data_IF_348992229587
#
_entry.id   IF_348992229587
#
_cell.length_a   1.000
_cell.length_b   1.000
_cell.length_c   1.000
_cell.angle_alpha   90.00
_cell.angle_beta   90.00
_cell.angle_gamma   90.00
#
_symmetry.space_group_name_H-M   'P 1'
#
loop_
_entity.id
_entity.type
_entity.pdbx_description
1 polymer ?
#
# COMPACT_ATOMS: atom_id res chain seq x y z
N UNK A 1 64.87 -15.86 15.10
CA UNK A 1 64.09 -15.60 13.69
C UNK A 1 63.36 -15.06 13.80
N UNK A 2 62.54 -13.79 13.33
CA UNK A 2 61.24 -13.02 13.59
C UNK A 2 60.13 -13.92 13.56
N UNK A 3 59.30 -13.95 13.97
CA UNK A 3 57.44 -13.78 13.38
C UNK A 3 56.80 -13.29 14.74
N UNK A 4 56.57 -11.86 14.00
CA UNK A 4 54.85 -11.14 15.03
C UNK A 4 54.03 -11.59 13.84
N UNK A 5 52.76 -11.68 15.31
CA UNK A 5 51.77 -11.96 14.58
C UNK A 5 50.92 -11.37 15.73
N UNK A 6 49.95 -10.11 14.78
CA UNK A 6 49.50 -8.91 15.29
C UNK A 6 48.17 -9.59 16.17
N UNK A 7 47.92 -9.69 17.23
CA UNK A 7 46.87 -9.23 17.98
C UNK A 7 46.06 -7.37 17.55
N UNK A 8 44.88 -7.33 17.87
CA UNK A 8 44.21 -6.26 17.51
C UNK A 8 43.74 -5.88 16.53
N UNK A 9 42.52 -6.66 15.39
CA UNK A 9 41.04 -5.94 14.74
C UNK A 9 39.67 -6.59 15.17
N UNK A 10 39.90 -7.66 15.66
CA UNK A 10 38.13 -8.10 15.99
C UNK A 10 36.98 -7.36 16.61
N UNK A 11 37.15 -6.13 17.68
CA UNK A 11 36.89 -5.53 18.34
C UNK A 11 36.02 -4.09 18.08
N UNK A 12 36.28 -3.42 17.19
CA UNK A 12 35.80 -2.40 16.59
C UNK A 12 34.66 -2.48 15.51
N UNK A 13 34.48 -3.70 14.61
CA UNK A 13 33.23 -4.25 14.16
C UNK A 13 31.93 -3.70 14.91
N UNK A 14 31.82 -4.58 16.36
CA UNK A 14 30.64 -5.11 17.16
C UNK A 14 29.83 -3.58 17.67
N UNK A 15 30.80 -2.58 17.77
CA UNK A 15 30.43 -1.42 18.63
C UNK A 15 29.60 -0.10 17.09
N UNK A 16 29.97 -0.57 15.88
CA UNK A 16 29.65 0.28 14.93
C UNK A 16 28.07 -0.51 14.61
N UNK A 17 28.36 -1.76 14.64
CA UNK A 17 26.84 -2.28 14.34
C UNK A 17 25.49 -1.82 15.26
N UNK A 18 26.15 -1.65 16.60
CA UNK A 18 25.08 -1.35 17.21
C UNK A 18 24.84 -0.03 17.67
N UNK A 19 25.52 1.19 16.86
CA UNK A 19 24.81 2.52 16.85
C UNK A 19 24.39 2.81 15.37
N UNK A 20 24.40 1.75 14.65
CA UNK A 20 23.08 1.64 13.28
C UNK A 20 21.76 1.57 13.81
N UNK A 21 21.51 0.66 15.07
CA UNK A 21 20.80 0.02 15.56
C UNK A 21 19.64 0.77 16.12
N UNK A 22 20.06 2.12 16.90
CA UNK A 22 19.60 2.94 17.52
C UNK A 22 19.23 4.15 16.92
N UNK A 23 19.91 4.12 15.97
CA UNK A 23 19.59 5.50 14.83
C UNK A 23 18.23 5.49 14.20
N UNK A 24 18.50 3.81 13.80
CA UNK A 24 16.57 3.23 13.19
C UNK A 24 15.62 4.00 13.87
N UNK A 25 15.06 4.06 15.23
CA UNK A 25 14.22 4.31 16.10
C UNK A 25 13.64 5.51 16.02
N UNK A 26 14.66 6.90 15.56
CA UNK A 26 14.24 8.22 15.79
C UNK A 26 13.42 8.80 15.16
N UNK A 27 13.21 7.78 13.52
CA UNK A 27 12.42 8.46 12.48
C UNK A 27 11.06 8.41 12.56
N UNK A 28 10.13 8.09 13.38
CA UNK A 28 8.72 8.11 13.46
C UNK A 28 8.28 9.28 13.48
N UNK A 29 8.68 10.44 12.53
CA UNK A 29 7.86 11.29 12.70
C UNK A 29 6.19 11.29 12.72
N UNK A 30 4.87 11.88 13.37
CA UNK A 30 3.59 11.24 13.34
C UNK A 30 3.37 12.24 11.70
N UNK A 31 2.73 11.09 11.20
CA UNK A 31 2.17 11.90 9.83
C UNK A 31 0.33 12.36 10.20
N UNK A 32 0.53 13.80 9.59
CA UNK A 32 -0.55 14.58 10.31
C UNK A 32 -1.38 14.50 9.67
N UNK A 33 -2.58 13.52 10.62
CA UNK A 33 -4.08 12.95 10.49
C UNK A 33 -5.35 14.21 10.04
N UNK A 34 -4.76 15.41 10.14
CA UNK A 34 -5.70 16.70 9.34
C UNK A 34 -5.82 16.70 7.73
N UNK A 35 -5.15 16.25 7.40
CA UNK A 35 -5.14 16.15 5.55
C UNK A 35 -6.01 14.79 5.13
N UNK A 36 -6.01 13.98 5.53
CA UNK A 36 -7.01 12.77 5.03
C UNK A 36 -8.10 12.78 5.55
N UNK A 37 -9.02 13.86 5.98
CA UNK A 37 -10.34 13.59 5.58
C UNK A 37 -11.44 14.65 4.17
N UNK A 38 -10.20 15.81 3.93
CA UNK A 38 -10.37 16.50 2.31
C UNK A 38 -10.12 15.35 1.34
N UNK A 39 -9.08 14.83 1.65
CA UNK A 39 -8.36 13.54 0.66
C UNK A 39 -9.18 12.05 0.37
N UNK A 40 -10.04 12.16 0.85
CA UNK A 40 -10.55 10.51 0.95
C UNK A 40 -12.41 10.57 0.42
N UNK A 41 -12.60 9.55 0.01
CA UNK A 41 -13.98 9.64 -0.72
C UNK A 41 -14.67 8.68 0.54
N UNK A 42 -16.10 9.34 0.66
CA UNK A 42 -17.47 9.02 1.19
C UNK A 42 -17.71 7.24 0.57
N UNK A 43 -18.46 6.69 1.59
CA UNK A 43 -18.79 5.67 0.73
C UNK A 43 -19.97 5.41 -0.17
N UNK A 44 -20.87 5.97 0.01
CA UNK A 44 -21.93 6.92 -1.24
C UNK A 44 -20.91 6.96 -2.48
N UNK A 45 -20.09 7.52 -2.58
CA UNK A 45 -19.48 8.01 -3.88
C UNK A 45 -18.72 6.76 -4.64
N UNK A 46 -18.06 5.74 -3.33
CA UNK A 46 -17.88 4.51 -4.03
C UNK A 46 -18.86 3.83 -4.77
N UNK A 47 -19.96 3.63 -3.72
CA UNK A 47 -20.80 2.69 -4.30
C UNK A 47 -21.35 3.31 -5.31
N UNK A 48 -21.67 4.69 -5.85
CA UNK A 48 -22.08 5.22 -7.16
C UNK A 48 -20.76 4.97 -8.47
N UNK A 49 -19.83 4.76 -8.24
CA UNK A 49 -18.48 4.20 -9.07
C UNK A 49 -18.76 3.06 -9.54
N UNK A 50 -19.08 2.51 -8.31
CA UNK A 50 -19.39 1.13 -8.57
C UNK A 50 -20.27 -0.05 -9.51
N UNK A 51 -21.55 0.52 -8.97
CA UNK A 51 -22.80 1.45 -9.71
C UNK A 51 -22.04 1.58 -11.71
N UNK A 52 -21.67 2.38 -11.26
CA UNK A 52 -21.73 2.92 -12.99
C UNK A 52 -20.58 2.33 -13.59
N UNK A 53 -19.42 1.20 -13.02
CA UNK A 53 -18.87 0.11 -13.71
C UNK A 53 -19.42 -0.81 -13.66
N UNK A 54 -19.77 -1.41 -12.86
CA UNK A 54 -20.17 -3.06 -12.80
C UNK A 54 -21.64 -3.28 -13.28
N UNK A 55 -22.37 -2.01 -13.15
CA UNK A 55 -23.86 -2.18 -13.16
C UNK A 55 -24.85 -2.00 -11.96
N UNK A 56 -26.23 -2.51 -12.02
CA UNK A 56 -26.93 -2.54 -10.99
C UNK A 56 -25.89 -3.11 -9.59
N UNK A 57 -25.44 -2.65 -8.77
CA UNK A 57 -24.93 -2.84 -7.53
C UNK A 57 -25.64 -3.69 -6.78
N UNK A 58 -25.25 -4.97 -6.40
CA UNK A 58 -26.05 -6.05 -5.69
C UNK A 58 -26.24 -5.39 -4.13
N UNK A 59 -27.04 -5.91 -3.31
CA UNK A 59 -27.10 -6.06 -2.15
C UNK A 59 -25.54 -6.31 -1.46
N UNK A 60 -24.93 -7.36 -2.11
CA UNK A 60 -23.46 -8.44 -1.36
C UNK A 60 -22.63 -7.32 -1.80
N UNK A 61 -22.51 -6.83 -2.98
CA UNK A 61 -21.27 -5.78 -3.21
C UNK A 61 -21.27 -4.72 -2.49
N UNK A 62 -22.36 -3.73 -2.24
CA UNK A 62 -22.65 -2.67 -0.85
C UNK A 62 -22.31 -3.06 0.46
N UNK A 63 -22.65 -4.41 0.77
CA UNK A 63 -22.35 -4.92 2.16
C UNK A 63 -20.90 -5.34 2.07
N UNK A 64 -19.97 -5.51 1.26
CA UNK A 64 -18.42 -5.30 1.20
C UNK A 64 -17.60 -4.04 0.84
N UNK A 65 -18.57 -2.86 0.13
CA UNK A 65 -17.55 -1.98 0.43
C UNK A 65 -18.01 -1.39 2.02
N UNK A 66 -19.31 -1.69 2.44
CA UNK A 66 -19.26 -1.31 3.93
C UNK A 66 -18.55 -1.78 4.75
N UNK A 67 -18.04 -3.22 4.32
CA UNK A 67 -17.06 -3.72 5.66
C UNK A 67 -15.56 -3.16 5.18
N UNK A 68 -15.38 -3.06 4.14
CA UNK A 68 -14.04 -2.54 4.18
C UNK A 68 -13.92 -0.86 5.29
N UNK A 69 -14.77 0.18 4.14
CA UNK A 69 -15.51 1.06 5.40
C UNK A 69 -14.89 1.02 6.64
N UNK A 70 -15.62 0.03 7.10
CA UNK A 70 -15.94 0.04 8.23
C UNK A 70 -14.30 -0.64 8.95
N UNK A 71 -13.72 -1.40 7.93
CA UNK A 71 -12.81 -2.37 8.77
C UNK A 71 -11.18 -1.53 8.02
N UNK A 72 -10.93 -0.49 7.40
CA UNK A 72 -10.11 0.08 6.94
C UNK A 72 -9.99 1.66 6.69
N UNK A 73 -11.55 2.36 6.89
CA UNK A 73 -11.54 3.59 6.86
C UNK A 73 -12.30 3.84 5.58
N UNK A 74 -11.90 5.30 5.58
CA UNK A 74 -12.10 5.68 4.21
C UNK A 74 -11.04 6.26 3.02
N UNK A 75 -10.56 5.90 1.88
CA UNK A 75 -9.96 5.63 1.28
C UNK A 75 -9.73 6.76 -0.02
N UNK A 76 -8.50 7.15 -0.08
CA UNK A 76 -8.01 8.07 -0.68
C UNK A 76 -7.78 8.05 -2.08
N UNK A 77 -8.48 6.67 -2.83
CA UNK A 77 -8.80 6.58 -4.13
C UNK A 77 -9.10 4.78 -4.45
N UNK A 78 -9.51 4.57 -5.58
CA UNK A 78 -9.91 3.41 -6.07
C UNK A 78 -9.23 3.35 -7.36
N UNK A 79 -8.77 2.06 -7.82
CA UNK A 79 -8.85 1.59 -8.86
C UNK A 79 -9.58 0.98 -9.49
N UNK A 80 -10.01 1.24 -11.03
CA UNK A 80 -10.99 0.47 -12.46
C UNK A 80 -9.91 0.02 -13.13
N UNK A 81 -10.60 -1.27 -13.87
CA UNK A 81 -9.67 -1.76 -14.91
C UNK A 81 -10.51 -3.13 -15.15
N UNK A 82 -10.00 -3.63 -16.00
CA UNK A 82 -10.41 -4.72 -16.40
C UNK A 82 -9.11 -5.80 -16.43
N UNK A 83 -9.74 -7.12 -15.74
CA UNK A 83 -8.68 -8.29 -15.63
C UNK A 83 -8.79 -9.60 -16.72
N UNK A 84 -8.26 -9.51 -17.53
CA UNK A 84 -7.79 -10.54 -18.25
C UNK A 84 -7.23 -11.76 -17.91
N UNK A 85 -8.23 -12.99 -17.24
CA UNK A 85 -7.55 -13.94 -16.69
C UNK A 85 -7.49 -15.44 -17.68
N UNK A 86 -6.67 -16.15 -17.88
CA UNK A 86 -6.18 -17.13 -18.79
C UNK A 86 -5.92 -18.49 -17.65
N UNK A 87 -6.65 -17.97 -16.86
CA UNK A 87 -6.52 -18.59 -15.47
C UNK A 87 -7.28 -20.49 -15.32
N UNK A 88 -8.04 -20.36 -16.19
CA UNK A 88 -8.60 -21.50 -16.67
C UNK A 88 -7.58 -22.54 -17.51
N UNK A 89 -6.97 -22.35 -18.06
CA UNK A 89 -5.79 -23.02 -19.25
C UNK A 89 -4.85 -23.12 -19.18
N UNK A 90 -3.80 -21.70 -18.31
CA UNK A 90 -2.90 -21.56 -17.65
C UNK A 90 -2.29 -21.08 -16.70
N UNK A 91 -3.27 -20.25 -16.44
CA UNK A 91 -3.31 -20.31 -14.62
C UNK A 91 -2.47 -18.43 -14.75
N UNK A 92 -2.70 -17.91 -15.72
CA UNK A 92 -2.47 -16.39 -15.56
C UNK A 92 -3.22 -15.23 -15.45
N UNK A 93 -2.88 -14.58 -14.90
CA UNK A 93 -3.59 -13.58 -14.97
C UNK A 93 -3.59 -11.91 -15.51
N UNK A 94 -3.79 -11.19 -16.44
CA UNK A 94 -3.35 -9.70 -16.50
C UNK A 94 -3.98 -9.30 -16.25
N UNK A 95 -3.80 -7.79 -15.45
CA UNK A 95 -4.82 -6.64 -15.26
C UNK A 95 -4.76 -5.65 -15.71
N UNK A 96 -5.44 -4.52 -16.34
CA UNK A 96 -5.29 -3.46 -16.60
C UNK A 96 -6.15 -2.35 -15.82
N UNK A 97 -5.56 -1.25 -14.83
CA UNK A 97 -6.97 -0.40 -14.46
C UNK A 97 -5.81 0.98 -14.44
N UNK A 98 -7.16 2.07 -14.22
CA UNK A 98 -6.53 3.06 -13.84
C UNK A 98 -6.73 3.56 -11.88
N UNK A 99 -5.95 3.99 -11.43
CA UNK A 99 -6.13 4.04 -10.03
C UNK A 99 -6.43 5.89 -9.90
N UNK A 100 -7.56 5.91 -9.06
CA UNK A 100 -8.21 7.54 -9.38
C UNK A 100 -8.20 7.74 -7.74
N UNK A 101 -7.31 9.32 -7.52
CA UNK A 101 -7.09 9.56 -6.30
C UNK A 101 -7.99 10.81 -6.10
N UNK A 102 -8.67 11.15 -4.99
CA UNK A 102 -9.33 12.27 -4.12
C UNK A 102 -8.93 13.46 -4.83
N UNK A 103 -7.44 13.72 -4.97
CA UNK A 103 -6.88 15.35 -5.34
C UNK A 103 -6.75 14.92 -6.81
N UNK A 104 -7.51 14.32 -7.70
CA UNK A 104 -7.49 14.22 -9.44
C UNK A 104 -6.58 13.79 -10.34
N UNK A 105 -5.39 13.25 -9.26
CA UNK A 105 -4.41 12.75 -10.12
C UNK A 105 -4.86 11.10 -10.64
N UNK A 106 -4.17 10.71 -11.64
CA UNK A 106 -4.47 9.30 -12.25
C UNK A 106 -3.16 8.54 -12.64
N UNK A 107 -3.32 7.65 -12.28
CA UNK A 107 -2.35 6.39 -12.85
C UNK A 107 -2.34 5.15 -13.30
N UNK A 108 -2.15 4.76 -14.68
CA UNK A 108 -2.35 3.39 -15.34
C UNK A 108 -1.69 2.41 -14.28
N UNK A 109 -1.82 1.37 -13.97
CA UNK A 109 -1.89 0.28 -13.15
C UNK A 109 -1.99 -1.17 -14.08
N UNK A 110 -0.87 -2.20 -14.25
CA UNK A 110 -1.11 -2.95 -14.81
C UNK A 110 -0.72 -4.35 -14.20
#
# INVERSE_FOLDING_TARGET
MRKLIPTRHFLSASRLFLLSLIACLMQIAPVSAAEEEKNTYDQESIVKEAKAFFGEATEDLAKVIEKVFKEQGRPVGYIKGEELSAAITVGLSYGKGDLMLKNGETAKVF
#
